data_IF_174475575776
#
_entry.id   IF_174475575776
#
_cell.length_a   1.000
_cell.length_b   1.000
_cell.length_c   1.000
_cell.angle_alpha   90.00
_cell.angle_beta   90.00
_cell.angle_gamma   90.00
#
_symmetry.space_group_name_H-M   'P 1'
#
loop_
_entity.id
_entity.type
_entity.pdbx_description
1 polymer ?
#
# COMPACT_ATOMS: atom_id res chain seq x y z
N UNK A 1 -7.40 -7.41 -11.79
CA UNK A 1 -7.54 -7.85 -10.29
C UNK A 1 -9.08 -8.27 -10.27
N UNK A 2 -10.03 -7.39 -10.62
CA UNK A 2 -11.38 -7.58 -10.42
C UNK A 2 -11.98 -8.60 -12.10
N UNK A 3 -11.22 -8.69 -12.92
CA UNK A 3 -11.38 -10.06 -13.87
C UNK A 3 -10.80 -11.13 -13.45
N UNK A 4 -9.48 -10.95 -12.21
CA UNK A 4 -8.87 -11.95 -11.82
C UNK A 4 -9.64 -12.96 -10.72
N UNK A 5 -10.26 -12.07 -10.03
CA UNK A 5 -10.89 -12.34 -8.94
C UNK A 5 -12.65 -12.89 -9.33
N UNK A 6 -13.23 -12.35 -10.45
CA UNK A 6 -14.37 -12.66 -11.19
C UNK A 6 -13.95 -14.28 -11.80
N UNK A 7 -13.00 -14.32 -12.30
CA UNK A 7 -12.63 -16.05 -12.81
C UNK A 7 -11.81 -17.19 -11.91
N UNK A 8 -11.72 -16.55 -10.26
CA UNK A 8 -11.71 -17.35 -9.53
C UNK A 8 -9.86 -17.69 -9.59
N UNK A 9 -8.86 -16.75 -10.56
CA UNK A 9 -7.90 -16.77 -10.08
C UNK A 9 -6.71 -15.99 -8.63
N UNK A 10 -7.86 -15.49 -8.28
CA UNK A 10 -7.12 -14.31 -7.21
C UNK A 10 -8.26 -13.88 -6.19
N UNK A 11 -8.04 -14.24 -5.28
CA UNK A 11 -8.27 -12.86 -4.36
C UNK A 11 -7.70 -11.63 -3.66
N UNK A 12 -7.89 -10.59 -3.77
CA UNK A 12 -7.55 -9.47 -3.62
C UNK A 12 -8.45 -8.38 -2.62
N UNK A 13 -7.38 -7.76 -1.81
CA UNK A 13 -7.46 -6.29 -1.21
C UNK A 13 -7.22 -5.22 -1.87
N UNK A 14 -8.26 -3.73 -2.27
CA UNK A 14 -7.45 -2.76 -2.78
C UNK A 14 -8.03 -1.62 -2.07
N UNK A 15 -7.09 -1.12 -2.02
CA UNK A 15 -7.51 0.88 -0.82
C UNK A 15 -6.79 1.84 -1.46
N UNK A 16 -8.02 2.97 -2.27
CA UNK A 16 -7.54 3.94 -3.09
C UNK A 16 -7.29 4.91 -1.78
N UNK A 17 -6.36 5.80 -2.26
CA UNK A 17 -6.22 6.97 -1.18
C UNK A 17 -5.84 8.48 -2.19
N UNK A 18 -5.45 9.05 -1.37
CA UNK A 18 -5.66 10.31 -2.88
C UNK A 18 -4.26 10.97 -1.68
N UNK A 19 -3.25 10.30 -1.14
CA UNK A 19 -2.18 10.95 -1.07
C UNK A 19 -1.71 9.72 -0.02
N UNK A 20 0.20 10.06 -0.21
CA UNK A 20 1.37 9.13 0.37
C UNK A 20 2.01 9.68 1.24
N UNK A 21 2.52 9.14 2.30
CA UNK A 21 3.14 9.62 3.46
C UNK A 21 4.65 9.47 3.02
N UNK A 22 5.59 10.05 2.36
CA UNK A 22 7.05 10.41 2.14
C UNK A 22 7.78 10.86 3.36
N UNK A 23 8.51 10.04 4.05
CA UNK A 23 9.65 9.90 4.96
C UNK A 23 11.03 9.67 4.73
N UNK A 24 11.76 11.57 4.26
CA UNK A 24 13.37 10.97 3.77
C UNK A 24 14.42 11.27 5.05
N UNK A 25 14.85 10.23 5.29
CA UNK A 25 16.11 9.93 6.33
C UNK A 25 17.31 10.27 5.05
N UNK A 26 17.67 11.46 5.84
CA UNK A 26 18.75 12.42 5.36
C UNK A 26 19.89 12.04 6.46
N UNK A 27 21.33 11.45 6.14
CA UNK A 27 21.99 11.08 7.12
C UNK A 27 23.17 12.43 7.20
N UNK A 28 23.12 13.02 5.73
CA UNK A 28 23.72 14.10 5.74
C UNK A 28 23.66 14.81 4.58
N UNK A 29 23.23 16.17 4.57
CA UNK A 29 23.12 16.94 3.87
C UNK A 29 23.67 17.45 2.48
N UNK A 30 25.12 17.33 2.26
CA UNK A 30 26.18 17.37 1.71
C UNK A 30 26.30 16.25 0.73
N UNK A 31 25.73 14.47 1.27
CA UNK A 31 25.76 13.63 0.32
C UNK A 31 24.74 13.29 -0.30
N UNK A 32 24.51 12.56 -1.15
CA UNK A 32 23.47 12.39 -2.14
C UNK A 32 22.79 10.84 -1.98
N UNK A 33 23.00 10.55 -0.77
CA UNK A 33 22.38 9.13 -0.34
C UNK A 33 21.53 8.61 0.84
N UNK A 34 20.29 10.05 0.52
CA UNK A 34 19.06 10.09 1.25
C UNK A 34 18.22 8.40 0.67
N UNK A 35 17.53 7.98 1.99
CA UNK A 35 16.21 6.95 1.51
C UNK A 35 15.14 7.44 1.86
N UNK A 36 14.19 7.10 0.85
CA UNK A 36 12.65 7.51 1.62
C UNK A 36 12.10 6.37 1.73
N UNK A 37 11.00 6.34 2.64
CA UNK A 37 10.31 5.71 3.18
C UNK A 37 8.97 6.29 2.62
N UNK A 38 8.44 5.84 2.06
CA UNK A 38 6.73 5.49 0.88
C UNK A 38 6.13 4.52 2.12
N UNK A 39 4.98 5.44 2.50
CA UNK A 39 3.52 4.79 3.14
C UNK A 39 2.15 5.03 2.73
N UNK A 40 1.40 4.67 2.97
CA UNK A 40 0.01 5.34 2.67
C UNK A 40 -0.58 6.21 3.48
N UNK A 41 -1.23 7.27 3.35
CA UNK A 41 -1.84 8.28 4.50
C UNK A 41 -3.01 8.57 5.09
N UNK A 42 -3.78 7.05 4.05
CA UNK A 42 -4.86 6.91 4.97
C UNK A 42 -4.82 5.19 5.57
N UNK A 43 -3.81 4.67 5.90
CA UNK A 43 -3.84 3.24 6.36
C UNK A 43 -3.27 2.56 5.19
N UNK A 44 -3.28 2.76 3.64
CA UNK A 44 -2.46 2.10 2.84
C UNK A 44 -2.92 0.55 2.51
N UNK A 45 -1.89 -0.10 2.73
CA UNK A 45 -1.60 -1.42 2.86
C UNK A 45 -2.32 -1.88 3.30
N UNK A 46 -2.29 -1.71 4.81
CA UNK A 46 -3.56 -2.03 5.90
C UNK A 46 -4.59 -2.23 5.28
N UNK A 47 -5.34 -0.85 5.33
CA UNK A 47 -6.81 -1.22 4.25
C UNK A 47 -7.06 -2.03 3.40
N UNK A 48 -5.86 -2.14 2.81
CA UNK A 48 -5.84 -3.25 1.70
C UNK A 48 -6.03 -4.55 2.11
N UNK A 49 -5.05 -5.26 2.61
CA UNK A 49 -5.52 -5.64 3.64
C UNK A 49 -6.54 -6.20 4.75
N UNK A 50 -7.11 -5.23 5.15
CA UNK A 50 -8.53 -5.41 5.81
C UNK A 50 -9.34 -5.99 4.41
N UNK A 51 -9.60 -4.97 3.61
CA UNK A 51 -10.32 -5.53 2.27
C UNK A 51 -10.35 -7.24 2.04
N UNK A 52 -9.02 -7.24 2.05
CA UNK A 52 -8.71 -8.72 1.54
C UNK A 52 -9.27 -9.87 2.33
N UNK A 53 -9.13 -9.58 3.82
CA UNK A 53 -9.57 -10.82 4.83
C UNK A 53 -11.13 -10.45 5.27
N UNK A 54 -11.82 -9.53 4.81
CA UNK A 54 -12.94 -9.37 4.65
C UNK A 54 -13.69 -10.08 3.78
N UNK A 55 -13.30 -10.51 2.92
CA UNK A 55 -13.51 -11.19 1.64
C UNK A 55 -13.28 -12.58 1.60
N UNK A 56 -12.17 -12.96 1.96
CA UNK A 56 -11.63 -14.36 2.39
C UNK A 56 -12.17 -15.23 3.84
N UNK A 57 -12.88 -14.13 4.82
CA UNK A 57 -13.60 -14.90 5.85
C UNK A 57 -14.69 -14.77 5.65
N UNK A 58 -15.77 -14.56 4.50
CA UNK A 58 -17.28 -14.37 4.47
C UNK A 58 -16.98 -15.85 3.36
#
# INVERSE_FOLDING_TARGET
LQQAEEAGICTYGLHRQQSALMTCLVASPLQRDHVHFIDGAAGGYAMAAASLKAKVSA
#
